data_IF_176985184091
#
_entry.id   IF_176985184091
#
_cell.length_a   1.000
_cell.length_b   1.000
_cell.length_c   1.000
_cell.angle_alpha   90.00
_cell.angle_beta   90.00
_cell.angle_gamma   90.00
#
_symmetry.space_group_name_H-M   'P 1'
#
loop_
_entity.id
_entity.type
_entity.pdbx_description
1 polymer ?
#
# COMPACT_ATOMS: atom_id res chain seq x y z
N UNK A 1 36.81 -3.20 -10.29
CA UNK A 1 38.13 -2.64 -11.12
C UNK A 1 38.26 -4.09 -11.54
N UNK A 2 38.73 -5.03 -11.65
CA UNK A 2 38.70 -6.69 -11.83
C UNK A 2 38.34 -6.87 -13.13
N UNK A 3 36.76 -6.83 -13.27
CA UNK A 3 36.02 -6.65 -14.32
C UNK A 3 36.04 -6.12 -15.41
N UNK A 4 36.65 -5.17 -15.26
CA UNK A 4 36.97 -3.41 -16.50
C UNK A 4 38.34 -4.35 -17.10
N UNK A 5 39.59 -4.65 -16.30
CA UNK A 5 40.70 -5.46 -16.59
C UNK A 5 40.41 -6.58 -17.42
N UNK A 6 40.07 -7.27 -16.98
CA UNK A 6 39.44 -8.84 -18.14
C UNK A 6 38.56 -8.78 -19.57
N UNK A 7 38.16 -7.87 -19.22
CA UNK A 7 37.02 -6.99 -20.77
C UNK A 7 38.13 -6.96 -21.60
N UNK A 8 38.93 -5.54 -21.41
CA UNK A 8 40.02 -5.01 -22.04
C UNK A 8 40.95 -6.18 -22.43
N UNK A 9 41.19 -7.45 -22.12
CA UNK A 9 41.76 -8.20 -21.85
C UNK A 9 41.45 -8.82 -23.12
N UNK A 10 40.27 -9.52 -22.91
CA UNK A 10 39.45 -10.22 -23.93
C UNK A 10 39.50 -9.73 -25.27
N UNK A 11 39.44 -8.22 -25.20
CA UNK A 11 38.98 -7.76 -26.54
C UNK A 11 40.60 -7.52 -27.20
N UNK A 12 41.67 -7.11 -26.71
CA UNK A 12 43.08 -6.88 -27.18
C UNK A 12 43.13 -8.45 -27.38
N UNK A 13 42.85 -9.47 -27.02
CA UNK A 13 43.23 -10.92 -27.50
C UNK A 13 42.59 -10.85 -28.55
N UNK A 14 41.19 -11.56 -28.87
CA UNK A 14 40.07 -10.79 -29.96
C UNK A 14 40.53 -10.20 -30.86
N UNK A 15 40.82 -8.81 -31.12
CA UNK A 15 41.35 -7.93 -31.66
C UNK A 15 42.63 -7.96 -32.42
N UNK A 16 43.42 -8.72 -31.15
CA UNK A 16 44.98 -9.19 -31.96
C UNK A 16 45.21 -10.36 -32.90
N UNK A 17 44.27 -11.21 -32.69
CA UNK A 17 44.00 -12.61 -33.51
C UNK A 17 43.44 -12.23 -34.90
N UNK A 18 42.25 -10.98 -35.07
CA UNK A 18 42.01 -11.02 -36.00
C UNK A 18 42.54 -9.93 -37.10
N UNK A 19 43.61 -9.10 -36.01
CA UNK A 19 44.90 -8.06 -36.88
C UNK A 19 45.98 -8.85 -37.17
N UNK A 20 45.98 -9.86 -36.43
CA UNK A 20 47.56 -10.81 -37.58
C UNK A 20 46.94 -11.81 -38.30
N UNK A 21 45.58 -12.00 -38.43
CA UNK A 21 45.05 -13.00 -39.32
C UNK A 21 45.19 -12.11 -40.99
N UNK A 22 44.55 -10.68 -40.67
CA UNK A 22 44.23 -10.08 -41.77
C UNK A 22 46.15 -9.74 -41.98
N UNK A 23 47.27 -9.50 -41.28
CA UNK A 23 48.47 -9.19 -41.77
C UNK A 23 49.01 -10.54 -42.16
N UNK A 24 48.83 -11.77 -42.10
CA UNK A 24 49.20 -12.92 -42.54
C UNK A 24 48.45 -13.33 -43.89
N UNK A 25 47.37 -12.76 -44.57
CA UNK A 25 46.55 -12.62 -45.62
C UNK A 25 46.97 -11.86 -46.43
N UNK A 26 47.52 -10.92 -46.00
CA UNK A 26 48.23 -9.43 -46.95
C UNK A 26 49.86 -9.77 -47.53
N UNK A 27 50.71 -10.69 -46.32
CA UNK A 27 51.98 -11.26 -46.71
C UNK A 27 51.68 -12.15 -47.69
N UNK A 28 50.51 -13.36 -47.77
CA UNK A 28 50.40 -14.34 -48.20
C UNK A 28 50.42 -13.73 -49.76
N UNK A 29 49.91 -12.66 -49.87
CA UNK A 29 49.17 -12.20 -51.48
C UNK A 29 50.02 -11.56 -51.76
N UNK A 30 51.27 -11.01 -51.16
CA UNK A 30 52.75 -10.33 -51.74
C UNK A 30 53.53 -11.10 -51.83
N UNK A 31 53.36 -12.53 -51.96
CA UNK A 31 54.11 -13.80 -51.95
C UNK A 31 55.70 -13.59 -51.18
N UNK A 32 55.44 -13.05 -49.74
CA UNK A 32 56.40 -12.89 -48.64
C UNK A 32 56.42 -13.93 -47.72
N UNK A 33 55.43 -14.84 -47.86
CA UNK A 33 54.98 -16.30 -46.96
C UNK A 33 55.37 -17.40 -48.21
N UNK A 34 55.92 -17.60 -48.99
CA UNK A 34 55.67 -18.58 -49.98
C UNK A 34 57.14 -19.43 -50.09
N UNK A 35 58.40 -18.75 -49.37
CA UNK A 35 59.36 -19.15 -48.73
C UNK A 35 59.51 -19.98 -47.86
N UNK A 36 58.62 -18.95 -46.57
CA UNK A 36 58.37 -20.09 -45.44
C UNK A 36 57.34 -21.27 -44.80
N UNK A 37 56.18 -21.33 -46.01
CA UNK A 37 55.22 -22.22 -45.79
C UNK A 37 54.95 -22.57 -47.50
N UNK A 38 55.27 -23.63 -47.72
CA UNK A 38 54.82 -23.90 -49.41
C UNK A 38 53.74 -24.83 -50.08
N UNK A 39 52.65 -25.16 -48.83
CA UNK A 39 51.43 -25.23 -49.05
C UNK A 39 50.49 -25.51 -47.85
N UNK A 40 50.38 -23.93 -47.35
CA UNK A 40 49.34 -23.45 -46.49
C UNK A 40 48.48 -23.26 -46.51
N UNK A 41 47.49 -23.44 -45.86
CA UNK A 41 45.84 -22.89 -45.58
C UNK A 41 45.76 -21.69 -46.54
N UNK A 42 44.86 -22.22 -47.71
CA UNK A 42 44.38 -21.15 -48.71
C UNK A 42 43.82 -19.73 -47.70
N UNK A 43 44.65 -18.72 -48.46
CA UNK A 43 44.20 -17.02 -48.11
C UNK A 43 43.28 -16.88 -47.88
N UNK A 44 41.80 -17.91 -48.60
CA UNK A 44 40.64 -17.35 -48.68
C UNK A 44 40.54 -18.10 -47.89
N UNK A 45 40.64 -18.91 -46.92
CA UNK A 45 40.17 -19.64 -45.14
C UNK A 45 40.21 -18.89 -44.36
N UNK A 46 41.46 -18.02 -44.85
CA UNK A 46 42.08 -17.30 -43.17
C UNK A 46 41.18 -16.08 -43.27
N UNK A 47 40.86 -15.56 -44.14
CA UNK A 47 40.20 -14.40 -44.23
C UNK A 47 38.63 -14.70 -44.22
N UNK A 48 37.87 -16.15 -44.27
CA UNK A 48 36.96 -16.29 -43.85
C UNK A 48 36.57 -16.36 -42.14
N UNK A 49 37.78 -16.81 -42.22
CA UNK A 49 37.70 -17.42 -40.52
C UNK A 49 38.03 -15.88 -39.62
N UNK A 50 38.69 -15.28 -40.41
CA UNK A 50 38.88 -14.22 -39.78
C UNK A 50 37.77 -13.30 -39.78
N UNK A 51 36.76 -12.92 -40.88
CA UNK A 51 35.60 -12.37 -40.98
C UNK A 51 34.55 -13.20 -40.36
N UNK A 52 34.71 -14.15 -39.63
CA UNK A 52 33.65 -14.81 -39.21
C UNK A 52 33.90 -14.59 -37.60
N UNK A 53 34.84 -14.12 -37.19
CA UNK A 53 35.47 -13.84 -35.72
C UNK A 53 34.79 -12.66 -35.88
N UNK A 54 35.09 -11.72 -36.90
CA UNK A 54 34.86 -9.89 -36.57
C UNK A 54 33.16 -9.78 -36.61
N UNK A 55 32.62 -10.76 -37.34
CA UNK A 55 30.85 -10.60 -37.37
C UNK A 55 30.59 -11.11 -35.55
N UNK A 56 31.38 -12.50 -35.26
CA UNK A 56 30.72 -13.25 -33.90
C UNK A 56 31.10 -12.27 -32.85
N UNK A 57 32.09 -11.16 -33.43
CA UNK A 57 32.66 -9.92 -32.11
C UNK A 57 31.52 -8.71 -31.92
N UNK A 58 30.79 -8.26 -33.22
CA UNK A 58 29.64 -7.47 -33.40
C UNK A 58 28.30 -7.69 -33.05
N UNK A 59 28.23 -9.60 -33.31
CA UNK A 59 27.04 -9.79 -32.55
C UNK A 59 26.75 -9.76 -30.80
N UNK A 60 28.14 -10.25 -30.22
CA UNK A 60 28.26 -10.72 -29.43
C UNK A 60 28.01 -9.10 -27.91
N UNK A 61 28.62 -8.34 -28.60
CA UNK A 61 28.51 -6.97 -28.13
C UNK A 61 27.22 -6.58 -27.51
N UNK A 62 26.12 -6.86 -28.70
CA UNK A 62 25.13 -6.28 -28.29
C UNK A 62 24.54 -7.09 -27.10
N UNK A 63 24.39 -8.45 -27.00
CA UNK A 63 23.99 -9.73 -26.35
C UNK A 63 24.62 -9.60 -24.75
N UNK A 64 25.84 -8.53 -24.48
CA UNK A 64 26.46 -8.45 -23.52
C UNK A 64 25.57 -6.97 -22.94
N UNK A 65 25.22 -5.80 -23.76
CA UNK A 65 24.36 -4.93 -23.74
C UNK A 65 23.05 -5.34 -22.59
N UNK A 66 22.49 -6.18 -23.32
CA UNK A 66 21.38 -6.99 -22.67
C UNK A 66 21.01 -7.83 -21.22
N UNK A 67 22.75 -8.49 -21.21
CA UNK A 67 22.88 -9.03 -19.76
C UNK A 67 23.01 -7.59 -18.61
N UNK A 68 23.76 -6.68 -19.10
CA UNK A 68 23.99 -5.10 -18.02
C UNK A 68 22.75 -4.94 -18.24
N UNK A 69 21.52 -4.80 -18.99
CA UNK A 69 20.25 -4.28 -18.47
C UNK A 69 19.67 -5.13 -17.39
N UNK A 70 19.26 -6.75 -18.34
CA UNK A 70 18.94 -7.40 -17.12
C UNK A 70 19.60 -7.48 -15.52
N UNK A 71 21.10 -7.36 -15.27
CA UNK A 71 21.34 -7.18 -14.43
C UNK A 71 21.09 -5.87 -13.77
N UNK A 72 21.01 -5.09 -14.33
CA UNK A 72 20.52 -3.53 -13.92
C UNK A 72 19.14 -3.69 -13.26
N UNK A 73 18.10 -4.53 -14.45
CA UNK A 73 16.83 -4.74 -13.87
C UNK A 73 16.79 -5.00 -12.59
N UNK A 74 17.10 -6.24 -12.37
CA UNK A 74 16.99 -7.31 -11.68
C UNK A 74 17.49 -7.01 -10.47
N UNK A 75 18.33 -5.41 -10.34
CA UNK A 75 18.62 -4.99 -9.37
C UNK A 75 17.44 -3.90 -9.48
N UNK A 76 16.36 -3.47 -9.93
CA UNK A 76 15.86 -2.42 -9.24
C UNK A 76 14.85 -3.11 -8.35
N UNK A 77 14.60 -3.09 -7.52
CA UNK A 77 13.28 -3.22 -6.44
C UNK A 77 11.94 -2.39 -6.93
N UNK A 78 11.38 -3.21 -8.17
CA UNK A 78 10.29 -2.94 -8.92
C UNK A 78 8.84 -2.60 -8.01
N UNK A 79 8.90 -3.55 -6.79
CA UNK A 79 8.04 -3.55 -5.82
C UNK A 79 8.28 -2.09 -5.05
N UNK A 80 9.29 -1.93 -4.80
CA UNK A 80 9.10 -0.27 -3.98
C UNK A 80 9.20 0.89 -4.62
N UNK A 81 9.68 0.43 -5.97
CA UNK A 81 9.52 2.09 -6.81
C UNK A 81 7.66 1.99 -7.40
N UNK A 82 7.52 0.51 -7.59
CA UNK A 82 5.76 0.82 -7.28
C UNK A 82 5.29 1.38 -6.42
N UNK A 83 5.45 1.05 -5.28
CA UNK A 83 4.95 1.47 -3.92
C UNK A 83 5.09 2.69 -4.12
N UNK A 84 6.25 3.64 -4.50
CA UNK A 84 6.82 5.11 -3.84
C UNK A 84 5.56 5.70 -4.92
N UNK A 85 5.41 4.70 -6.51
CA UNK A 85 4.77 5.78 -7.63
C UNK A 85 3.34 5.72 -6.82
N UNK A 86 2.74 5.20 -6.32
CA UNK A 86 1.80 4.97 -5.51
C UNK A 86 0.91 5.40 -4.69
N UNK A 87 1.81 5.86 -3.59
CA UNK A 87 2.17 6.74 -2.50
C UNK A 87 2.36 8.00 -3.20
N UNK A 88 2.80 8.61 -3.80
CA UNK A 88 3.26 9.65 -4.56
C UNK A 88 1.88 10.41 -5.35
N UNK A 89 1.25 9.45 -6.29
CA UNK A 89 0.45 9.78 -7.69
C UNK A 89 -1.32 9.70 -6.81
N UNK A 90 -0.99 8.80 -6.12
CA UNK A 90 -2.46 8.72 -5.70
C UNK A 90 -2.48 9.12 -4.21
N UNK A 91 -2.04 9.72 -3.53
CA UNK A 91 -1.93 10.12 -2.26
C UNK A 91 -1.87 9.56 -1.35
N UNK A 92 -1.73 8.01 -1.40
CA UNK A 92 -1.39 6.75 -0.66
C UNK A 92 -2.60 6.19 -0.58
N UNK A 93 -3.42 6.07 -1.70
CA UNK A 93 -4.22 4.68 -1.87
C UNK A 93 -3.99 3.99 -2.59
N UNK A 94 -4.00 2.51 -2.11
CA UNK A 94 -3.44 1.44 -2.31
C UNK A 94 -4.03 0.45 -3.00
N UNK A 95 -5.72 0.76 -2.49
CA UNK A 95 -6.81 -0.25 -3.37
C UNK A 95 -8.21 -0.04 -2.94
N UNK A 96 -9.14 -0.09 -4.05
CA UNK A 96 -9.96 0.57 -3.61
C UNK A 96 -11.31 -0.79 -3.73
N UNK A 97 -11.79 -0.68 -2.41
CA UNK A 97 -13.07 -2.19 -2.06
C UNK A 97 -14.52 -1.53 -2.49
N UNK A 98 -15.25 -2.50 -3.40
CA UNK A 98 -16.64 -2.00 -3.45
C UNK A 98 -17.17 -1.95 -2.53
N UNK A 99 -17.01 -2.67 -1.04
CA UNK A 99 -17.79 -2.31 -0.26
C UNK A 99 -16.27 -2.34 1.44
N UNK A 100 -17.11 -1.87 2.50
CA UNK A 100 -15.85 -2.33 3.62
C UNK A 100 -15.19 -3.91 4.06
N UNK A 101 -14.47 -4.40 3.99
CA UNK A 101 -13.86 -5.85 3.68
C UNK A 101 -13.60 -6.02 5.06
N UNK A 102 -14.57 -6.59 5.68
CA UNK A 102 -14.84 -7.24 7.00
C UNK A 102 -13.73 -8.11 7.56
N UNK A 103 -13.38 -9.09 6.83
CA UNK A 103 -12.52 -10.30 7.73
C UNK A 103 -11.22 -9.49 7.08
N UNK A 104 -10.75 -8.74 5.91
CA UNK A 104 -9.45 -8.31 6.13
C UNK A 104 -9.25 -7.26 6.81
N UNK A 105 -10.17 -6.37 7.38
CA UNK A 105 -10.16 -5.28 8.43
C UNK A 105 -9.84 -5.72 10.16
N UNK A 106 -10.96 -7.36 10.14
CA UNK A 106 -10.53 -7.75 10.97
C UNK A 106 -9.49 -8.44 11.71
N UNK A 107 -8.52 -8.89 10.35
CA UNK A 107 -7.21 -9.06 10.20
C UNK A 107 -6.35 -8.25 10.70
N UNK A 108 -6.25 -6.96 10.26
CA UNK A 108 -5.80 -5.81 10.73
C UNK A 108 -5.81 -5.67 12.67
N UNK A 109 -7.09 -5.66 12.68
CA UNK A 109 -6.96 -5.19 13.99
C UNK A 109 -6.80 -6.14 14.67
N UNK A 110 -6.61 -7.39 14.73
CA UNK A 110 -6.33 -8.32 15.66
C UNK A 110 -4.70 -8.38 15.46
N UNK A 111 -3.96 -7.34 15.11
CA UNK A 111 -2.06 -6.84 15.06
C UNK A 111 -1.91 -5.83 15.20
N UNK A 112 -2.71 -5.23 15.27
CA UNK A 112 -2.73 -3.61 15.24
C UNK A 112 -2.20 -2.71 16.99
N UNK A 113 -1.44 -2.23 17.27
CA UNK A 113 -1.36 -1.11 18.64
C UNK A 113 -2.38 -0.33 19.16
N UNK A 114 -2.71 0.24 17.34
CA UNK A 114 -3.37 1.41 17.88
C UNK A 114 -4.96 1.26 16.55
N UNK A 115 -5.82 1.55 16.95
CA UNK A 115 -7.03 1.70 16.50
C UNK A 115 -8.23 2.25 16.51
N UNK A 116 -8.99 2.89 15.06
CA UNK A 116 -9.24 4.72 15.57
C UNK A 116 -10.51 4.41 14.90
N UNK A 117 -11.74 4.35 14.86
CA UNK A 117 -12.77 4.30 14.10
C UNK A 117 -13.78 5.57 14.62
N UNK A 118 -13.82 6.36 13.55
CA UNK A 118 -15.17 7.28 13.21
C UNK A 118 -16.24 6.87 12.43
N UNK A 119 -17.71 7.27 12.69
CA UNK A 119 -18.71 7.05 11.76
C UNK A 119 -19.67 7.25 12.89
N UNK A 120 -20.76 7.85 12.00
CA UNK A 120 -22.05 8.08 12.51
C UNK A 120 -22.49 7.04 13.93
N UNK A 121 -22.39 6.18 13.06
CA UNK A 121 -22.57 4.90 13.71
C UNK A 121 -21.67 3.50 13.42
N UNK A 122 -21.27 2.39 13.86
CA UNK A 122 -20.59 1.59 13.62
C UNK A 122 -21.64 0.12 13.62
N UNK A 123 -21.92 -0.12 12.07
CA UNK A 123 -22.89 -0.41 11.60
C UNK A 123 -22.55 -2.17 11.98
N UNK A 124 -20.87 -2.78 11.49
CA UNK A 124 -20.33 -4.02 11.35
C UNK A 124 -20.08 -4.51 13.35
N UNK A 125 -20.08 -3.62 14.09
CA UNK A 125 -19.35 -3.43 15.02
C UNK A 125 -19.76 -4.87 16.15
N UNK A 126 -20.67 -5.65 16.02
CA UNK A 126 -21.00 -6.87 16.19
C UNK A 126 -19.89 -7.95 15.91
N UNK A 127 -19.40 -7.68 14.50
CA UNK A 127 -18.66 -8.72 13.94
C UNK A 127 -16.79 -8.39 14.26
N UNK A 128 -16.73 -7.02 14.55
CA UNK A 128 -15.53 -6.31 14.87
C UNK A 128 -15.22 -6.41 16.26
N UNK A 129 -16.14 -6.97 17.39
CA UNK A 129 -16.02 -6.68 18.74
C UNK A 129 -15.06 -7.90 19.17
N UNK A 130 -15.06 -8.80 18.39
CA UNK A 130 -14.24 -10.11 19.46
C UNK A 130 -12.59 -9.63 18.79
N UNK A 131 -12.51 -9.04 17.98
CA UNK A 131 -11.19 -8.68 17.29
C UNK A 131 -10.81 -7.54 17.86
N UNK A 132 -11.21 -6.48 18.57
CA UNK A 132 -11.19 -5.42 19.34
C UNK A 132 -11.06 -5.80 21.01
N UNK A 133 -11.72 -6.92 20.92
CA UNK A 133 -11.71 -7.32 22.63
C UNK A 133 -10.17 -7.78 22.37
N UNK A 134 -9.67 -8.92 21.73
CA UNK A 134 -8.48 -9.56 21.33
C UNK A 134 -7.60 -8.73 21.21
N UNK A 135 -7.30 -7.65 20.63
CA UNK A 135 -6.03 -6.47 20.36
C UNK A 135 -6.25 -5.87 21.74
N UNK A 136 -7.32 -5.37 22.34
CA UNK A 136 -6.94 -4.58 23.69
C UNK A 136 -6.64 -5.78 24.85
N UNK A 137 -6.99 -6.83 25.08
CA UNK A 137 -6.41 -8.19 25.94
C UNK A 137 -5.03 -8.31 25.58
N UNK A 138 -5.09 -9.12 24.70
CA UNK A 138 -3.78 -9.57 24.11
C UNK A 138 -2.69 -9.03 23.57
N UNK A 139 -2.95 -7.75 23.13
CA UNK A 139 -1.67 -6.50 22.43
C UNK A 139 -1.69 -5.50 23.19
N UNK A 140 -2.37 -5.01 24.35
CA UNK A 140 -2.71 -3.91 25.19
C UNK A 140 -3.17 -2.65 23.98
N UNK A 141 -3.83 -3.22 22.87
CA UNK A 141 -4.21 -2.05 21.74
C UNK A 141 -5.00 -0.50 22.22
N UNK A 142 -4.51 -0.11 21.88
CA UNK A 142 -5.31 1.49 22.04
C UNK A 142 -6.27 1.42 21.16
N UNK A 143 -7.94 1.50 21.94
CA UNK A 143 -8.51 1.61 20.86
C UNK A 143 -9.52 3.25 20.81
N UNK A 144 -9.75 3.98 20.11
CA UNK A 144 -10.78 4.78 20.07
C UNK A 144 -11.73 5.11 18.94
N UNK A 145 -12.97 5.55 19.46
CA UNK A 145 -14.16 5.30 18.65
C UNK A 145 -14.87 6.79 19.02
N UNK A 146 -15.08 6.99 18.08
CA UNK A 146 -15.76 8.71 17.96
C UNK A 146 -17.03 8.01 16.75
N UNK A 147 -18.22 8.69 17.89
CA UNK A 147 -19.51 8.57 16.94
C UNK A 147 -20.15 9.52 17.18
N UNK A 148 -20.86 9.68 15.92
CA UNK A 148 -22.06 10.97 16.17
C UNK A 148 -23.05 11.39 17.43
N UNK A 149 -23.07 11.98 18.33
CA UNK A 149 -23.97 12.09 19.31
C UNK A 149 -25.71 12.12 19.06
N UNK A 150 -26.01 10.93 19.69
CA UNK A 150 -27.55 10.55 19.52
C UNK A 150 -28.59 11.65 19.32
N UNK A 151 -28.28 12.84 20.45
CA UNK A 151 -29.25 14.10 20.22
C UNK A 151 -28.93 14.77 19.21
N UNK A 152 -27.64 14.98 18.34
CA UNK A 152 -27.43 15.84 17.50
C UNK A 152 -28.20 16.03 16.08
N UNK A 153 -29.14 17.48 15.73
CA UNK A 153 -29.54 17.41 14.68
C UNK A 153 -29.07 16.96 13.53
N UNK A 154 -27.84 16.44 13.27
CA UNK A 154 -27.32 16.33 12.28
C UNK A 154 -27.68 14.45 11.93
N UNK A 155 -28.25 13.57 13.10
CA UNK A 155 -28.94 12.32 13.21
C UNK A 155 -30.25 12.31 12.29
N UNK A 156 -31.50 13.70 12.34
CA UNK A 156 -31.78 13.70 11.07
C UNK A 156 -31.92 13.71 10.30
N UNK A 157 -30.74 14.89 9.55
CA UNK A 157 -30.44 14.79 8.53
C UNK A 157 -29.43 13.64 7.71
N UNK A 158 -28.84 13.04 8.25
CA UNK A 158 -28.27 11.84 7.66
C UNK A 158 -29.28 10.79 7.70
N UNK A 159 -30.86 10.50 8.63
CA UNK A 159 -31.46 9.31 8.30
C UNK A 159 -32.52 10.05 7.19
N UNK A 160 -32.71 11.10 7.21
CA UNK A 160 -33.28 11.51 5.20
C UNK A 160 -32.46 11.58 3.98
N UNK A 161 -31.33 11.75 4.45
CA UNK A 161 -30.24 11.35 3.50
C UNK A 161 -30.09 10.03 3.27
N UNK A 162 -30.22 8.83 3.96
CA UNK A 162 -30.55 7.27 3.89
C UNK A 162 -32.07 6.57 3.33
N UNK A 163 -32.98 7.65 4.07
CA UNK A 163 -34.37 7.12 3.69
C UNK A 163 -34.62 7.51 1.92
N UNK A 164 -34.02 8.62 0.86
CA UNK A 164 -33.46 8.42 -0.06
C UNK A 164 -34.01 7.37 -0.96
N UNK A 165 -33.36 6.05 -0.38
CA UNK A 165 -32.94 4.89 -1.55
C UNK A 165 -33.99 4.03 -1.43
N UNK A 166 -34.73 3.65 -2.30
CA UNK A 166 -36.08 2.64 -2.93
C UNK A 166 -36.37 1.43 -2.35
N UNK A 167 -37.73 1.94 -0.98
CA UNK A 167 -38.57 0.96 0.01
C UNK A 167 -37.45 0.23 0.50
N UNK A 168 -35.87 0.12 1.33
CA UNK A 168 -35.65 -0.69 2.68
C UNK A 168 -35.79 0.51 3.94
N UNK A 169 -36.52 -0.41 4.81
CA UNK A 169 -37.13 0.14 5.40
C UNK A 169 -36.10 1.02 6.26
N UNK A 170 -36.85 2.14 7.09
CA UNK A 170 -36.38 3.50 7.75
C UNK A 170 -34.87 2.88 8.60
N UNK A 171 -34.01 3.76 8.47
CA UNK A 171 -32.61 3.59 9.34
C UNK A 171 -32.97 4.57 10.27
N UNK A 172 -33.28 3.79 11.44
CA UNK A 172 -32.43 4.93 12.21
C UNK A 172 -31.66 4.44 13.26
N UNK A 173 -30.89 6.17 12.80
CA UNK A 173 -29.69 6.61 13.06
C UNK A 173 -29.49 6.79 14.58
N UNK A 174 -30.33 7.06 15.34
CA UNK A 174 -30.01 7.13 16.83
C UNK A 174 -29.80 6.04 17.35
N UNK A 175 -30.97 4.95 17.08
CA UNK A 175 -30.94 3.67 17.85
C UNK A 175 -29.80 2.81 16.97
N UNK A 176 -28.98 3.16 16.10
CA UNK A 176 -27.91 2.56 15.58
C UNK A 176 -26.64 2.78 16.46
N UNK A 177 -26.88 4.48 16.94
CA UNK A 177 -25.55 5.21 17.91
C UNK A 177 -25.84 4.08 19.33
N UNK A 178 -27.67 4.32 19.89
CA UNK A 178 -27.18 3.57 21.15
C UNK A 178 -26.71 2.18 21.19
N UNK A 179 -27.47 1.32 19.87
CA UNK A 179 -26.87 -0.19 20.18
C UNK A 179 -25.14 0.11 20.20
N UNK A 180 -24.90 0.82 19.51
CA UNK A 180 -23.27 1.09 19.35
C UNK A 180 -22.61 1.09 20.40
N UNK A 181 -23.25 1.91 21.24
CA UNK A 181 -23.06 2.39 23.00
C UNK A 181 -23.14 1.40 23.57
N UNK A 182 -24.04 0.55 23.67
CA UNK A 182 -24.59 -0.52 24.59
C UNK A 182 -23.40 -1.61 24.28
N UNK A 183 -23.19 -1.72 22.75
CA UNK A 183 -22.39 -3.12 22.55
C UNK A 183 -20.71 -2.64 22.99
N UNK A 184 -20.28 -1.73 23.11
CA UNK A 184 -19.10 -0.82 23.50
C UNK A 184 -19.13 -0.82 24.66
N UNK A 185 -20.37 -0.72 25.75
CA UNK A 185 -20.50 -0.80 27.47
C UNK A 185 -20.51 -1.89 27.98
N UNK A 186 -20.88 -2.61 27.11
CA UNK A 186 -20.46 -4.71 27.44
C UNK A 186 -19.69 -4.88 27.10
N UNK A 187 -18.38 -4.57 26.10
CA UNK A 187 -17.01 -4.97 25.71
C UNK A 187 -16.28 -4.42 27.20
N UNK A 188 -16.35 -2.83 27.57
CA UNK A 188 -15.58 -1.92 28.63
C UNK A 188 -15.80 -2.83 29.67
N UNK A 189 -16.90 -3.96 29.73
CA UNK A 189 -17.27 -3.98 31.07
C UNK A 189 -16.24 -5.43 30.95
N UNK A 190 -15.96 -6.15 30.00
CA UNK A 190 -15.31 -7.39 29.68
C UNK A 190 -13.74 -7.21 29.86
N UNK A 191 -13.26 -5.98 29.82
CA UNK A 191 -12.46 -5.12 29.96
C UNK A 191 -11.35 -5.44 30.78
N UNK A 192 -11.97 -5.60 31.55
CA UNK A 192 -11.78 -5.94 33.56
C UNK A 192 -10.50 -4.44 33.82
N UNK A 193 -9.30 -4.71 34.09
CA UNK A 193 -8.16 -3.60 34.13
C UNK A 193 -7.47 -3.27 33.22
N UNK A 194 -8.18 -3.23 31.83
CA UNK A 194 -7.68 -2.86 30.55
C UNK A 194 -8.49 -2.26 29.84
N UNK A 195 -9.54 -1.22 30.46
CA UNK A 195 -10.94 -0.50 30.91
C UNK A 195 -10.37 0.78 30.52
N UNK A 196 -9.28 1.47 30.19
CA UNK A 196 -8.33 2.61 29.94
C UNK A 196 -8.07 2.67 28.47
N UNK A 197 -8.06 1.17 28.01
CA UNK A 197 -7.68 1.02 26.40
C UNK A 197 -8.69 1.37 25.61
N UNK A 198 -9.44 1.08 25.92
CA UNK A 198 -11.22 1.62 25.19
C UNK A 198 -11.35 3.02 25.51
N UNK A 199 -11.91 4.00 24.65
CA UNK A 199 -11.98 5.38 24.88
C UNK A 199 -13.07 5.73 23.43
N UNK A 200 -13.80 6.11 24.26
CA UNK A 200 -15.30 6.32 23.27
C UNK A 200 -15.24 7.97 23.31
N UNK A 201 -15.38 8.37 22.36
CA UNK A 201 -16.07 10.28 22.35
C UNK A 201 -17.45 10.11 20.92
N UNK A 202 -17.88 11.07 21.82
CA UNK A 202 -19.51 11.14 20.90
C UNK A 202 -18.82 12.87 20.38
N UNK A 203 -19.40 13.09 18.99
CA UNK A 203 -18.94 14.52 18.53
C UNK A 203 -20.48 15.05 18.10
N UNK A 204 -20.52 16.71 17.82
CA UNK A 204 -21.44 17.34 17.12
C UNK A 204 -20.99 17.71 16.04
N UNK A 205 -20.38 17.47 15.34
CA UNK A 205 -20.21 17.99 13.89
C UNK A 205 -20.15 17.15 12.35
N UNK A 206 -20.63 17.15 11.11
CA UNK A 206 -20.93 16.83 10.09
C UNK A 206 -19.64 16.54 10.16
N UNK A 207 -18.68 15.29 9.79
CA UNK A 207 -17.79 14.12 9.67
C UNK A 207 -17.85 14.03 7.91
N UNK A 208 -17.53 14.54 7.21
CA UNK A 208 -17.52 14.03 5.56
C UNK A 208 -17.52 12.25 5.42
N UNK A 209 -16.51 11.95 6.14
CA UNK A 209 -15.58 10.44 5.95
C UNK A 209 -15.94 9.91 7.21
N UNK A 210 -16.50 8.14 6.81
CA UNK A 210 -15.60 7.40 7.84
C UNK A 210 -14.95 7.14 7.56
N UNK A 211 -14.39 6.36 8.67
CA UNK A 211 -12.53 5.96 8.83
C UNK A 211 -12.62 4.65 10.02
N UNK A 212 -11.73 3.75 9.30
CA UNK A 212 -11.57 2.47 10.02
C UNK A 212 -10.18 2.39 9.91
N UNK A 213 -9.41 2.81 11.02
CA UNK A 213 -7.68 3.08 10.92
C UNK A 213 -7.10 1.57 12.51
N UNK A 214 -5.99 0.67 11.41
CA UNK A 214 -5.75 0.11 12.20
C UNK A 214 -3.92 0.48 11.86
N UNK A 215 -3.68 1.12 13.10
CA UNK A 215 -2.17 1.29 13.31
C UNK A 215 -1.71 2.38 11.70
N UNK A 216 -0.86 1.83 10.67
CA UNK A 216 -0.99 2.74 9.37
C UNK A 216 -1.34 2.60 8.36
N UNK A 217 -2.69 1.90 8.50
CA UNK A 217 -3.95 1.86 7.66
C UNK A 217 -5.02 1.74 7.84
N UNK A 218 -6.22 2.92 6.44
CA UNK A 218 -6.81 3.16 7.06
C UNK A 218 -8.13 3.10 5.67
N UNK A 219 -8.84 2.62 6.31
CA UNK A 219 -10.70 2.63 5.40
C UNK A 219 -11.40 3.80 5.39
N UNK A 220 -11.32 4.19 4.09
CA UNK A 220 -11.65 5.42 4.45
C UNK A 220 -12.93 5.51 3.19
N UNK A 221 -14.31 5.64 3.33
CA UNK A 221 -15.30 6.08 2.68
C UNK A 221 -16.16 7.04 2.76
N UNK A 222 -16.93 7.52 1.95
CA UNK A 222 -17.63 9.15 1.69
C UNK A 222 -19.11 8.33 2.69
N UNK A 223 -19.91 9.71 2.97
CA UNK A 223 -21.18 9.00 3.60
C UNK A 223 -22.20 9.71 2.08
N UNK A 224 -22.59 9.07 1.07
CA UNK A 224 -23.59 8.98 0.22
C UNK A 224 -24.83 8.91 0.46
N UNK A 225 -25.67 9.45 -0.41
CA UNK A 225 -27.00 9.53 -0.23
C UNK A 225 -27.34 8.15 -0.45
N UNK A 226 -28.52 7.09 0.43
CA UNK A 226 -29.16 6.02 0.10
C UNK A 226 -28.58 5.03 1.02
N UNK A 227 -27.61 5.22 0.70
CA UNK A 227 -26.65 4.29 1.58
C UNK A 227 -25.85 4.11 2.48
N UNK A 228 -25.07 3.20 3.26
CA UNK A 228 -24.43 2.98 4.43
C UNK A 228 -22.68 3.25 3.89
N UNK A 229 -22.25 4.14 4.84
CA UNK A 229 -20.73 3.90 4.38
C UNK A 229 -20.17 2.53 4.47
N UNK A 230 -20.47 1.36 4.97
CA UNK A 230 -20.15 0.61 4.90
C UNK A 230 -20.18 -0.53 3.73
N UNK A 231 -21.42 -0.38 2.65
CA UNK A 231 -22.02 -0.57 1.73
C UNK A 231 -21.37 0.29 0.67
N UNK A 232 -20.74 1.13 0.95
CA UNK A 232 -19.99 2.45 0.07
C UNK A 232 -18.65 2.03 -0.73
N UNK A 233 -17.95 2.50 -1.75
CA UNK A 233 -16.37 2.11 -1.93
C UNK A 233 -15.58 2.84 -0.61
N UNK A 234 -14.65 1.77 -0.20
CA UNK A 234 -13.74 2.03 0.67
C UNK A 234 -12.76 2.28 -0.37
N UNK A 235 -11.60 3.31 0.26
CA UNK A 235 -10.34 3.62 -0.05
C UNK A 235 -9.15 3.14 0.83
N UNK A 236 -8.72 1.94 0.80
CA UNK A 236 -7.67 1.40 1.40
C UNK A 236 -6.50 2.52 1.28
N UNK A 237 -6.14 3.29 2.33
CA UNK A 237 -4.90 4.23 2.48
C UNK A 237 -4.22 3.40 3.33
N UNK A 238 -2.23 3.77 3.09
CA UNK A 238 -1.37 3.41 3.82
C UNK A 238 -0.49 4.64 4.09
N UNK A 239 -0.18 4.46 4.84
CA UNK A 239 0.92 5.97 5.62
C UNK A 239 -0.32 6.77 6.27
N UNK A 240 0.88 7.30 7.11
CA UNK A 240 -0.25 8.37 8.44
C UNK A 240 0.45 9.77 8.01
N UNK A 241 1.65 9.97 8.12
CA UNK A 241 2.49 11.42 7.68
C UNK A 241 2.99 11.29 6.39
N UNK A 242 3.30 10.66 5.51
CA UNK A 242 4.35 9.85 4.47
C UNK A 242 3.28 10.56 3.40
N UNK A 243 2.01 10.44 3.30
CA UNK A 243 1.36 10.58 2.29
C UNK A 243 -0.34 11.61 2.49
N UNK A 244 0.04 12.31 1.22
CA UNK A 244 -1.26 13.62 1.43
C UNK A 244 -2.27 13.00 2.34
N UNK A 245 -3.14 12.25 1.85
CA UNK A 245 -4.24 11.57 2.17
C UNK A 245 -4.16 10.96 3.44
N UNK A 246 -3.01 10.19 3.91
CA UNK A 246 -3.06 9.79 5.14
C UNK A 246 -3.02 11.01 6.25
N UNK A 247 -1.96 11.94 5.58
CA UNK A 247 -1.90 13.02 6.81
C UNK A 247 -2.83 13.98 6.67
N UNK A 248 -4.55 13.97 5.76
CA UNK A 248 -4.89 14.56 5.91
C UNK A 248 -6.26 14.26 7.10
N UNK A 249 -6.00 12.70 6.19
CA UNK A 249 -7.54 11.82 7.60
C UNK A 249 -6.72 12.26 8.65
N UNK A 250 -5.56 11.97 8.67
CA UNK A 250 -5.10 11.70 10.27
C UNK A 250 -5.56 13.51 10.75
N UNK A 251 -5.29 14.45 10.27
CA UNK A 251 -5.89 15.66 11.00
C UNK A 251 -7.07 16.05 11.29
N UNK A 252 -7.62 14.97 10.31
CA UNK A 252 -9.67 15.12 10.42
C UNK A 252 -9.90 14.32 11.70
N UNK A 253 -8.86 13.02 12.03
CA UNK A 253 -9.00 12.15 13.47
C UNK A 253 -8.64 13.03 14.41
N UNK A 254 -7.76 13.65 14.50
CA UNK A 254 -7.32 14.34 15.66
C UNK A 254 -8.25 15.76 15.73
N UNK A 255 -8.94 16.31 14.99
CA UNK A 255 -9.02 17.53 15.20
C UNK A 255 -10.98 17.02 15.45
N UNK A 256 -11.71 15.70 14.67
CA UNK A 256 -12.68 15.67 15.57
C UNK A 256 -12.83 14.69 17.38
N UNK A 257 -11.60 14.22 17.39
CA UNK A 257 -11.20 13.66 18.60
C UNK A 257 -11.29 14.93 19.59
N UNK A 258 -10.49 15.61 19.68
CA UNK A 258 -10.09 16.70 20.28
C UNK A 258 -11.59 18.06 20.98
N UNK A 259 -12.26 18.01 19.62
CA UNK A 259 -13.76 18.60 19.77
C UNK A 259 -14.74 17.37 20.31
N UNK A 260 -14.66 16.31 20.69
CA UNK A 260 -15.32 15.19 21.10
C UNK A 260 -15.25 15.56 22.52
N UNK A 261 -16.22 14.52 22.91
CA UNK A 261 -16.36 14.53 24.46
C UNK A 261 -16.60 13.06 24.71
N UNK A 262 -15.94 12.57 26.61
CA UNK A 262 -15.47 11.66 26.54
C UNK A 262 -17.13 10.58 27.36
N UNK A 263 -17.49 9.58 26.29
CA UNK A 263 -18.61 8.89 27.06
C UNK A 263 -17.98 7.94 28.38
N UNK A 264 -18.73 8.00 29.43
CA UNK A 264 -18.71 7.08 30.58
C UNK A 264 -19.57 5.70 30.05
N UNK A 265 -18.22 4.71 29.64
CA UNK A 265 -18.97 3.44 29.07
C UNK A 265 -19.83 2.59 30.12
N UNK A 266 -19.11 3.06 31.46
CA UNK A 266 -19.99 2.21 32.95
C UNK A 266 -21.41 2.89 32.89
N UNK A 267 -21.63 4.00 32.79
CA UNK A 267 -22.93 4.70 32.45
C UNK A 267 -23.32 5.61 31.03
N UNK A 268 -23.26 4.90 30.13
CA UNK A 268 -23.66 5.69 28.86
C UNK A 268 -24.70 6.04 28.44
N UNK A 269 -25.72 6.21 29.16
CA UNK A 269 -26.81 6.61 28.84
C UNK A 269 -26.61 7.91 29.68
N UNK A 270 -26.26 8.00 30.80
CA UNK A 270 -26.64 9.02 32.01
C UNK A 270 -25.20 10.39 31.16
N UNK A 271 -24.10 9.63 30.86
CA UNK A 271 -23.32 10.19 30.18
C UNK A 271 -23.66 10.99 29.03
N UNK A 272 -24.19 10.57 28.20
CA UNK A 272 -24.59 11.39 26.86
C UNK A 272 -25.51 12.37 27.07
N UNK A 273 -26.98 12.05 28.28
CA UNK A 273 -27.54 13.01 28.51
C UNK A 273 -27.06 14.35 29.03
N UNK A 274 -25.65 14.14 29.58
CA UNK A 274 -25.24 15.09 30.61
C UNK A 274 -24.03 15.79 29.61
N UNK A 275 -23.71 15.23 28.11
CA UNK A 275 -23.22 16.21 27.38
C UNK A 275 -23.72 16.90 26.72
N UNK A 276 -22.90 18.48 27.02
CA UNK A 276 -23.49 19.55 26.01
C UNK A 276 -22.38 19.94 25.03
N UNK A 277 -23.03 20.05 23.95
CA UNK A 277 -21.73 21.18 22.98
C UNK A 277 -22.49 22.75 22.39
#
# INVERSE_FOLDING_TARGET
MLRRMRRWLELLSLGGLAVVGFAVGIAEQLGLLDKVAPKGISTLTLIMVSGVVVVLLIELTPLRALEDIRDRLAGLDIDTIAASRRRSHYGGVVEVHKRFPDDEFAAHIAKAKQVTILNTWIPNLQRLEKELEAAIVDRRAQVRIMLLHPNSMLVGLREAALDRSDGAGKTFVSTGIGECLETLSRLHRRLAKRQTNLKVRVFNSQASVSVYRADGRYLVSMFLHGQLAIDSPQFEIEGTHDTVLGEQIQRELDTLWDIGRDVDLGDWNRSIDMIRF
#
